data_IF_125321730499
#
_entry.id   IF_125321730499
#
_cell.length_a   1.000
_cell.length_b   1.000
_cell.length_c   1.000
_cell.angle_alpha   90.00
_cell.angle_beta   90.00
_cell.angle_gamma   90.00
#
_symmetry.space_group_name_H-M   'P 1'
#
loop_
_entity.id
_entity.type
_entity.pdbx_description
1 polymer ?
#
# COMPACT_ATOMS: atom_id res chain seq x y z
N UNK A 1 -29.07 7.79 -12.55
CA UNK A 1 -27.83 7.38 -12.95
C UNK A 1 -27.66 5.91 -14.14
N UNK A 2 -27.80 5.01 -13.37
CA UNK A 2 -27.76 3.43 -14.30
C UNK A 2 -28.22 3.71 -15.78
N UNK A 3 -29.55 4.10 -16.09
CA UNK A 3 -29.73 4.06 -17.71
C UNK A 3 -29.42 5.54 -18.02
N UNK A 4 -28.62 6.65 -17.64
CA UNK A 4 -27.84 7.20 -18.38
C UNK A 4 -26.40 6.69 -18.42
N UNK A 5 -25.72 6.18 -17.66
CA UNK A 5 -24.56 5.14 -18.29
C UNK A 5 -24.33 4.15 -19.34
N UNK A 6 -26.12 3.81 -18.88
CA UNK A 6 -26.07 2.64 -20.14
C UNK A 6 -25.75 2.37 -21.33
N UNK A 7 -25.72 3.13 -22.29
CA UNK A 7 -25.25 3.25 -23.91
C UNK A 7 -23.50 3.24 -24.00
N UNK A 8 -23.28 4.09 -22.57
CA UNK A 8 -21.48 4.48 -22.34
C UNK A 8 -20.83 2.84 -22.06
N UNK A 9 -21.57 2.46 -20.78
CA UNK A 9 -20.82 0.69 -20.69
C UNK A 9 -21.55 -0.15 -21.97
N UNK A 10 -22.16 -0.37 -22.22
CA UNK A 10 -22.49 -1.08 -23.78
C UNK A 10 -21.70 -0.96 -24.69
N UNK A 11 -21.27 0.50 -25.04
CA UNK A 11 -20.24 1.19 -26.30
C UNK A 11 -19.11 -0.02 -25.52
N UNK A 12 -18.66 0.61 -24.61
CA UNK A 12 -17.58 0.21 -23.75
C UNK A 12 -17.38 -1.46 -23.52
N UNK A 13 -18.20 -2.45 -23.22
CA UNK A 13 -18.17 -3.66 -23.29
C UNK A 13 -18.12 -4.28 -24.81
N UNK A 14 -18.24 -3.22 -25.69
CA UNK A 14 -18.20 -4.04 -27.59
C UNK A 14 -16.16 -4.10 -27.67
N UNK A 15 -15.52 -3.34 -27.10
CA UNK A 15 -14.78 -3.34 -27.57
C UNK A 15 -13.84 -4.05 -27.16
N UNK A 16 -12.53 -4.95 -27.97
CA UNK A 16 -12.09 -6.16 -27.96
C UNK A 16 -11.12 -5.82 -26.53
N UNK A 17 -10.99 -5.15 -25.77
CA UNK A 17 -9.68 -4.73 -25.12
C UNK A 17 -10.28 -4.61 -23.68
N UNK A 18 -11.32 -4.34 -23.54
CA UNK A 18 -12.45 -4.57 -22.24
C UNK A 18 -12.30 -5.63 -21.82
N UNK A 19 -11.90 -6.15 -20.72
CA UNK A 19 -11.83 -7.15 -19.62
C UNK A 19 -12.95 -7.34 -19.31
N UNK A 20 -13.52 -6.10 -17.92
CA UNK A 20 -14.40 -5.85 -17.55
C UNK A 20 -15.23 -4.76 -17.23
N UNK A 21 -16.45 -4.41 -16.68
CA UNK A 21 -17.10 -3.20 -16.82
C UNK A 21 -17.96 -3.19 -15.38
N UNK A 22 -17.44 -2.12 -14.10
CA UNK A 22 -18.12 -2.62 -13.29
C UNK A 22 -18.86 -1.32 -12.66
N UNK A 23 -20.23 -1.22 -12.53
CA UNK A 23 -21.08 0.38 -11.89
C UNK A 23 -20.82 0.46 -10.26
N UNK A 24 -20.52 1.28 -9.28
CA UNK A 24 -20.73 1.49 -8.08
C UNK A 24 -21.65 2.84 -7.82
N UNK A 25 -22.44 2.54 -7.07
CA UNK A 25 -23.41 3.73 -6.80
C UNK A 25 -22.97 4.00 -5.29
N UNK A 26 -23.13 5.47 -5.68
CA UNK A 26 -22.82 6.13 -3.90
C UNK A 26 -23.78 5.15 -2.90
N UNK A 27 -23.49 5.03 -1.57
CA UNK A 27 -24.39 4.36 -0.51
C UNK A 27 -25.12 5.47 0.21
N UNK A 28 -24.75 6.62 -0.09
CA UNK A 28 -25.45 7.78 1.07
C UNK A 28 -25.07 8.87 -0.36
N UNK A 29 -25.76 9.93 0.15
CA UNK A 29 -25.06 11.37 -0.27
C UNK A 29 -23.74 11.92 0.52
N UNK A 30 -23.16 12.30 -0.54
CA UNK A 30 -21.60 12.70 -0.59
C UNK A 30 -20.87 11.62 0.00
N UNK A 31 -20.99 10.05 -0.91
CA UNK A 31 -20.30 8.98 -0.19
C UNK A 31 -18.57 9.51 -0.79
N UNK A 32 -17.60 9.22 0.02
CA UNK A 32 -16.48 9.34 0.08
C UNK A 32 -15.78 8.53 -0.80
N UNK A 33 -16.70 7.00 -0.87
CA UNK A 33 -16.06 5.70 -1.56
C UNK A 33 -16.29 6.42 -2.76
N UNK A 34 -16.81 6.95 -3.85
CA UNK A 34 -17.55 7.61 -4.68
C UNK A 34 -16.81 9.19 -5.09
N UNK A 35 -16.06 9.58 -4.27
CA UNK A 35 -15.59 11.11 -4.60
C UNK A 35 -16.72 11.78 -4.83
N UNK A 36 -17.50 11.75 -3.88
CA UNK A 36 -19.15 12.52 -3.97
C UNK A 36 -19.97 12.34 -5.64
N UNK A 37 -19.27 11.61 -6.01
CA UNK A 37 -19.62 11.27 -7.83
C UNK A 37 -21.05 9.99 -6.72
N UNK A 38 -22.12 10.17 -7.87
CA UNK A 38 -23.28 9.62 -7.65
C UNK A 38 -22.98 7.91 -8.30
N UNK A 39 -22.57 7.95 -9.34
CA UNK A 39 -21.97 6.57 -9.77
C UNK A 39 -20.56 6.81 -10.20
N UNK A 40 -20.22 5.82 -9.95
CA UNK A 40 -18.51 5.20 -11.04
C UNK A 40 -18.66 3.82 -11.68
N UNK A 41 -18.30 4.12 -13.07
CA UNK A 41 -18.23 3.27 -13.70
C UNK A 41 -16.93 3.06 -14.40
N UNK A 42 -15.86 2.02 -13.69
CA UNK A 42 -15.25 1.34 -13.60
C UNK A 42 -15.03 0.35 -14.83
N UNK A 43 -13.82 0.88 -15.99
CA UNK A 43 -13.75 -0.13 -16.84
C UNK A 43 -11.96 -0.81 -16.90
N UNK A 44 -12.25 -1.98 -16.95
CA UNK A 44 -10.67 -2.78 -17.00
C UNK A 44 -10.02 -2.60 -18.62
N UNK A 45 -9.31 -2.55 -19.01
CA UNK A 45 -8.67 -2.83 -20.29
C UNK A 45 -7.37 -3.61 -20.46
N UNK A 46 -6.93 -4.38 -21.33
CA UNK A 46 -5.54 -4.98 -21.58
C UNK A 46 -4.65 -3.90 -22.20
N UNK A 47 -5.30 -2.94 -23.00
CA UNK A 47 -4.65 -1.29 -23.47
C UNK A 47 -4.12 -0.56 -21.90
N UNK A 48 -2.94 -0.38 -22.37
CA UNK A 48 -1.69 -0.19 -21.51
C UNK A 48 -1.22 1.19 -22.20
N UNK A 49 -1.54 2.04 -23.07
CA UNK A 49 -1.10 3.10 -24.09
C UNK A 49 -1.41 4.27 -22.59
N UNK A 50 -2.34 4.22 -22.22
CA UNK A 50 -3.34 5.38 -21.69
C UNK A 50 -3.78 3.88 -20.08
N UNK A 51 -2.56 4.11 -19.07
CA UNK A 51 -2.77 3.16 -17.55
C UNK A 51 -3.98 3.80 -17.49
N UNK A 52 -4.16 5.03 -17.21
CA UNK A 52 -5.45 5.57 -16.68
C UNK A 52 -5.73 6.40 -17.57
N UNK A 53 -7.43 6.50 -17.54
CA UNK A 53 -8.30 7.79 -18.34
C UNK A 53 -9.97 8.10 -17.76
N UNK A 54 -9.85 9.11 -17.21
CA UNK A 54 -10.73 9.60 -16.24
C UNK A 54 -11.71 10.38 -17.55
N UNK A 55 -12.53 10.14 -17.23
CA UNK A 55 -13.74 11.13 -17.97
C UNK A 55 -15.25 11.43 -17.23
N UNK A 56 -15.81 12.48 -16.95
CA UNK A 56 -17.02 13.25 -16.08
C UNK A 56 -18.07 13.06 -16.88
N UNK A 57 -19.06 12.81 -16.28
CA UNK A 57 -20.34 13.19 -16.90
C UNK A 57 -21.31 14.23 -15.33
N UNK A 58 -21.78 14.65 -16.58
CA UNK A 58 -23.30 15.25 -15.77
C UNK A 58 -24.58 15.31 -16.52
N UNK A 59 -25.87 14.43 -15.91
CA UNK A 59 -26.67 14.52 -16.31
C UNK A 59 -27.61 15.85 -15.25
N UNK A 60 -28.64 16.64 -15.55
CA UNK A 60 -28.43 17.60 -14.52
C UNK A 60 -28.08 17.54 -13.14
N UNK A 61 -28.57 17.53 -12.07
CA UNK A 61 -27.30 17.57 -10.56
C UNK A 61 -26.87 16.51 -10.29
N UNK A 62 -27.12 15.05 -10.81
CA UNK A 62 -26.57 14.56 -10.83
C UNK A 62 -24.79 14.05 -12.01
N UNK A 63 -23.85 13.33 -11.23
CA UNK A 63 -22.90 13.19 -11.44
C UNK A 63 -22.38 12.03 -11.72
N UNK A 64 -21.14 11.18 -12.80
CA UNK A 64 -20.93 10.18 -12.44
C UNK A 64 -19.19 10.65 -12.98
N UNK A 65 -18.55 9.74 -12.97
CA UNK A 65 -17.26 9.77 -13.35
C UNK A 65 -17.17 8.26 -13.76
N UNK A 66 -16.66 8.15 -15.22
CA UNK A 66 -15.72 6.47 -16.16
C UNK A 66 -14.08 6.95 -15.65
N UNK A 67 -13.71 5.78 -14.82
CA UNK A 67 -12.32 5.56 -14.89
C UNK A 67 -12.13 4.19 -16.20
N UNK A 68 -11.18 4.67 -16.79
CA UNK A 68 -10.19 3.16 -17.64
C UNK A 68 -9.38 2.87 -17.26
N UNK A 69 -8.89 1.74 -16.82
CA UNK A 69 -7.68 1.22 -16.20
C UNK A 69 -7.18 0.21 -17.01
N UNK A 70 -6.06 0.48 -16.95
CA UNK A 70 -5.07 -0.91 -17.55
C UNK A 70 -5.16 -2.01 -16.51
N UNK A 71 -5.33 -3.20 -16.92
CA UNK A 71 -4.62 -4.57 -16.11
C UNK A 71 -3.71 -3.93 -15.31
N UNK A 72 -2.66 -3.97 -16.21
CA UNK A 72 -1.14 -3.97 -15.77
C UNK A 72 -1.13 -2.75 -14.47
N UNK A 73 -1.72 -1.43 -14.63
CA UNK A 73 -1.82 -0.57 -13.48
C UNK A 73 -3.03 -1.03 -12.08
N UNK A 74 -4.15 -1.77 -12.28
CA UNK A 74 -4.74 -2.32 -11.73
C UNK A 74 -4.23 -3.36 -10.85
N UNK A 75 -3.38 -4.03 -11.41
CA UNK A 75 -2.71 -5.73 -10.62
C UNK A 75 -1.42 -4.12 -10.07
N UNK A 76 -0.81 -3.02 -10.16
CA UNK A 76 -0.06 -2.22 -9.69
C UNK A 76 -0.48 -2.05 -8.21
N UNK A 77 -1.67 -1.69 -8.39
CA UNK A 77 -2.23 -0.75 -7.50
C UNK A 77 -2.72 -1.88 -6.34
N UNK A 78 -3.16 -2.75 -6.61
CA UNK A 78 -3.37 -4.21 -6.25
C UNK A 78 -2.28 -4.40 -4.82
N UNK A 79 -1.21 -4.77 -5.83
CA UNK A 79 0.42 -4.67 -5.14
C UNK A 79 0.50 -3.65 -4.13
N UNK A 80 0.71 -2.56 -4.69
CA UNK A 80 0.92 -1.51 -3.43
C UNK A 80 0.40 -0.92 -2.53
N UNK A 81 -1.23 -1.76 -2.72
CA UNK A 81 -2.20 -1.38 -1.83
C UNK A 81 -2.70 0.05 -1.81
N UNK A 82 -2.29 0.75 -2.98
CA UNK A 82 -2.41 2.30 -3.48
C UNK A 82 -3.73 2.49 -4.14
N UNK A 83 -4.65 3.16 -3.97
CA UNK A 83 -5.93 3.42 -4.70
C UNK A 83 -7.07 2.64 -3.27
N UNK A 84 -7.30 1.91 -1.80
CA UNK A 84 -8.36 1.72 -1.23
C UNK A 84 -9.69 1.24 -2.48
N UNK A 85 -10.14 2.63 -2.20
CA UNK A 85 -11.11 2.63 -3.75
C UNK A 85 -11.46 1.87 -4.44
N UNK A 86 -10.63 1.47 -5.52
CA UNK A 86 -10.78 0.65 -6.45
C UNK A 86 -10.79 -0.81 -6.10
N UNK A 87 -10.33 -1.35 -4.59
CA UNK A 87 -10.58 -2.79 -3.69
C UNK A 87 -11.79 -2.61 -3.43
N UNK A 88 -12.82 -1.53 -2.36
CA UNK A 88 -13.80 -1.71 -2.51
C UNK A 88 -14.84 -2.13 -3.73
N UNK A 89 -14.72 -0.96 -4.92
CA UNK A 89 -14.98 -1.40 -5.85
C UNK A 89 -15.31 -2.61 -6.88
N UNK A 90 -13.44 -3.29 -6.95
CA UNK A 90 -14.04 -4.61 -7.28
C UNK A 90 -15.01 -5.63 -6.65
N UNK A 91 -14.61 -5.35 -5.07
CA UNK A 91 -15.78 -6.69 -4.17
C UNK A 91 -17.05 -6.32 -4.06
N UNK A 92 -17.60 -4.70 -4.40
CA UNK A 92 -18.90 -4.62 -4.03
C UNK A 92 -19.54 -3.81 -5.11
N UNK A 93 -19.15 -3.45 -6.54
CA UNK A 93 -19.28 -2.91 -7.49
C UNK A 93 -20.43 -4.09 -8.21
N UNK A 94 -21.47 -3.65 -9.10
CA UNK A 94 -22.01 -4.41 -9.86
C UNK A 94 -21.36 -4.92 -11.39
N UNK A 95 -21.19 -6.08 -11.39
CA UNK A 95 -20.91 -5.62 -12.89
C UNK A 95 -21.67 -6.30 -13.82
N UNK A 96 -21.26 -5.36 -14.88
CA UNK A 96 -22.09 -4.99 -15.75
C UNK A 96 -21.62 -6.34 -17.47
N UNK A 97 -20.38 -6.43 -17.63
CA UNK A 97 -19.65 -6.61 -18.50
C UNK A 97 -18.30 -7.84 -17.54
N UNK A 98 -17.92 -8.94 -18.20
CA UNK A 98 -16.91 -9.88 -17.88
C UNK A 98 -16.19 -10.90 -18.60
N UNK A 99 -15.32 -10.30 -19.39
CA UNK A 99 -14.94 -11.18 -20.43
C UNK A 99 -13.91 -12.07 -19.59
N UNK A 100 -14.04 -13.34 -20.06
CA UNK A 100 -13.40 -14.73 -19.69
C UNK A 100 -13.41 -14.82 -18.27
N UNK A 101 -14.78 -14.29 -17.31
CA UNK A 101 -14.47 -14.60 -16.00
C UNK A 101 -13.18 -13.76 -15.34
N UNK A 102 -13.15 -12.58 -15.89
CA UNK A 102 -11.70 -12.07 -15.48
C UNK A 102 -12.14 -10.86 -14.02
N UNK A 103 -12.88 -10.66 -14.21
CA UNK A 103 -14.05 -9.72 -12.61
C UNK A 103 -13.95 -10.67 -11.82
N UNK A 104 -14.56 -11.95 -11.44
CA UNK A 104 -14.89 -12.72 -10.82
C UNK A 104 -13.34 -13.34 -10.82
N UNK A 105 -12.72 -14.11 -11.47
CA UNK A 105 -11.47 -14.78 -11.35
C UNK A 105 -10.39 -14.12 -10.11
N UNK A 106 -10.80 -12.20 -10.36
CA UNK A 106 -9.71 -11.33 -9.84
C UNK A 106 -10.15 -10.99 -8.13
N UNK A 107 -11.53 -11.15 -7.90
CA UNK A 107 -12.20 -11.55 -6.93
C UNK A 107 -11.69 -12.27 -5.99
N UNK A 108 -11.59 -13.68 -7.10
CA UNK A 108 -11.65 -15.19 -6.54
C UNK A 108 -10.06 -14.78 -5.87
N UNK A 109 -9.07 -14.74 -6.70
CA UNK A 109 -7.46 -14.38 -6.55
C UNK A 109 -7.39 -13.37 -4.84
N UNK A 110 -8.44 -12.41 -5.13
CA UNK A 110 -8.30 -11.39 -3.92
C UNK A 110 -8.76 -11.78 -2.22
N UNK A 111 -9.52 -13.30 -2.75
CA UNK A 111 -10.19 -14.08 -1.72
C UNK A 111 -9.20 -15.32 -1.34
N UNK A 112 -8.86 -16.20 -1.93
CA UNK A 112 -8.65 -17.20 -2.17
C UNK A 112 -6.90 -17.59 -2.27
N UNK A 113 -6.22 -16.47 -2.48
CA UNK A 113 -4.67 -16.19 -3.19
C UNK A 113 -4.45 -14.88 -2.18
N UNK A 114 -4.32 -14.78 -1.56
CA UNK A 114 -3.86 -13.21 -0.65
C UNK A 114 -2.38 -13.38 -0.43
N UNK A 115 -1.76 -14.43 -0.77
CA UNK A 115 -0.39 -14.85 -0.48
C UNK A 115 0.36 -14.60 -1.22
N UNK A 116 0.17 -13.93 -3.11
CA UNK A 116 0.59 -13.63 -4.30
C UNK A 116 1.07 -12.35 -4.10
N UNK A 117 2.18 -11.82 -3.65
CA UNK A 117 2.96 -10.53 -3.63
C UNK A 117 2.89 -10.20 -1.93
N UNK A 118 2.48 -11.36 -1.05
CA UNK A 118 2.43 -11.23 0.40
C UNK A 118 3.27 -10.57 1.24
N UNK A 119 4.76 -11.42 0.51
CA UNK A 119 6.55 -10.70 1.03
C UNK A 119 6.69 -9.53 1.14
N UNK A 120 6.11 -9.41 -0.52
CA UNK A 120 6.10 -7.86 -0.94
C UNK A 120 5.67 -7.06 -0.14
N UNK A 121 4.29 -7.11 0.00
CA UNK A 121 3.63 -6.31 0.77
C UNK A 121 4.00 -6.08 1.87
N UNK A 122 4.32 -7.04 2.85
CA UNK A 122 4.64 -6.82 3.75
C UNK A 122 6.36 -5.88 3.67
N UNK A 123 6.94 -5.97 3.36
CA UNK A 123 8.08 -5.22 3.53
C UNK A 123 8.01 -3.92 2.72
N UNK A 124 6.99 -3.77 1.70
CA UNK A 124 6.25 -2.46 1.34
C UNK A 124 5.73 -1.76 2.31
N UNK A 125 5.08 -1.91 3.20
CA UNK A 125 4.12 -1.61 4.66
C UNK A 125 5.35 -1.51 6.13
N UNK A 126 6.06 -2.79 5.64
CA UNK A 126 7.33 -2.59 6.91
C UNK A 126 8.60 -1.36 6.87
N UNK A 127 8.80 -1.02 5.57
CA UNK A 127 9.31 0.13 5.05
C UNK A 127 8.78 1.81 5.34
N UNK A 128 7.61 1.19 4.76
CA UNK A 128 6.75 3.05 5.35
C UNK A 128 6.41 2.46 7.33
N UNK A 129 6.48 2.13 7.81
CA UNK A 129 6.10 2.09 9.18
C UNK A 129 7.77 2.21 9.64
N UNK A 130 8.74 1.80 8.80
CA UNK A 130 10.53 2.06 9.63
C UNK A 130 10.38 3.41 9.41
N UNK A 131 10.26 4.03 8.12
CA UNK A 131 10.10 5.47 8.18
C UNK A 131 9.44 6.37 8.88
N UNK A 132 8.51 6.25 9.28
CA UNK A 132 7.70 6.86 9.99
C UNK A 132 8.00 7.17 11.52
N UNK A 133 8.60 5.62 12.05
CA UNK A 133 9.18 5.43 13.34
C UNK A 133 10.62 6.28 13.36
N UNK A 134 11.28 6.32 12.54
CA UNK A 134 12.75 7.13 12.32
C UNK A 134 12.32 8.30 12.69
N UNK A 135 11.67 9.02 12.05
CA UNK A 135 11.19 10.42 11.80
C UNK A 135 10.62 10.57 12.76
N UNK A 136 9.55 10.72 13.12
CA UNK A 136 8.93 10.24 14.22
C UNK A 136 9.50 10.60 15.60
N UNK A 137 10.42 9.96 15.70
CA UNK A 137 11.48 9.34 17.11
C UNK A 137 12.21 10.62 17.06
N UNK A 138 12.94 11.09 15.30
CA UNK A 138 13.92 12.23 15.67
C UNK A 138 13.18 13.33 15.93
N UNK A 139 11.84 13.51 15.44
CA UNK A 139 10.77 15.17 16.12
C UNK A 139 10.51 15.09 17.86
N UNK A 140 10.16 13.90 18.26
CA UNK A 140 10.47 13.50 19.55
C UNK A 140 11.63 14.02 20.59
N UNK A 141 12.75 13.24 19.93
CA UNK A 141 14.12 13.88 21.01
C UNK A 141 14.18 14.96 20.61
N UNK A 142 13.88 16.04 19.58
CA UNK A 142 13.94 17.33 19.39
C UNK A 142 12.87 18.27 20.32
N UNK A 143 11.61 17.41 20.98
CA UNK A 143 10.51 17.69 21.49
C UNK A 143 9.54 18.53 20.90
N UNK A 144 9.37 18.38 19.50
CA UNK A 144 8.43 18.75 18.34
C UNK A 144 7.14 17.29 18.55
N UNK A 145 6.63 17.56 19.87
CA UNK A 145 5.84 16.71 19.85
C UNK A 145 4.42 16.30 18.91
N UNK A 146 4.14 17.31 18.18
CA UNK A 146 2.99 17.65 17.92
C UNK A 146 3.36 16.97 16.16
N UNK A 147 4.49 16.85 15.80
CA UNK A 147 4.96 16.65 14.30
C UNK A 147 5.48 14.85 14.80
N UNK A 148 6.10 14.64 15.67
CA UNK A 148 6.37 12.84 16.18
C UNK A 148 4.96 12.44 16.09
N UNK A 149 3.77 13.02 16.98
CA UNK A 149 2.45 12.51 16.49
C UNK A 149 2.01 12.15 15.25
N UNK A 150 1.94 13.37 14.44
CA UNK A 150 1.69 13.00 13.53
C UNK A 150 2.19 11.62 12.80
N UNK A 151 3.80 11.39 12.49
CA UNK A 151 4.32 9.92 12.42
C UNK A 151 4.11 8.84 13.09
N UNK A 152 3.42 8.49 14.56
CA UNK A 152 3.20 8.19 15.26
C UNK A 152 1.98 7.32 14.85
N UNK A 153 1.23 8.44 14.09
CA UNK A 153 -0.18 8.52 13.98
C UNK A 153 -0.11 6.96 12.60
N UNK A 154 0.74 7.65 11.55
CA UNK A 154 1.16 7.09 10.43
C UNK A 154 1.64 6.01 10.53
N UNK A 155 2.98 5.58 11.36
CA UNK A 155 3.49 4.41 11.70
C UNK A 155 2.69 3.36 12.30
N UNK A 156 1.40 3.81 13.34
CA UNK A 156 0.67 2.63 13.72
C UNK A 156 -0.41 2.15 12.43
N UNK A 157 -0.61 2.70 11.51
CA UNK A 157 -1.81 2.82 10.68
C UNK A 157 -0.69 1.65 9.78
N UNK A 158 0.41 1.92 8.99
CA UNK A 158 1.24 1.21 8.63
C UNK A 158 1.35 -0.27 9.55
N UNK A 159 1.34 -0.46 10.75
CA UNK A 159 1.72 -1.32 11.75
C UNK A 159 0.24 -2.45 11.37
N UNK A 160 -0.60 -1.45 11.53
CA UNK A 160 -2.02 -2.02 11.11
C UNK A 160 -2.24 -3.02 10.21
N UNK A 161 -1.88 -2.15 9.05
CA UNK A 161 -2.14 -3.21 7.68
C UNK A 161 -0.63 -4.41 7.38
N UNK A 162 -0.24 -4.02 8.01
CA UNK A 162 1.07 -5.20 8.28
C UNK A 162 0.79 -6.24 8.94
N UNK A 163 0.15 -6.59 9.90
CA UNK A 163 -0.54 -6.99 10.82
C UNK A 163 -1.85 -8.07 10.23
N UNK A 164 -2.43 -7.01 9.59
CA UNK A 164 -3.49 -7.86 8.43
C UNK A 164 -3.25 -8.58 7.47
N UNK A 165 -1.81 -8.18 6.88
CA UNK A 165 -1.12 -8.89 5.73
C UNK A 165 -1.06 -9.93 6.32
N UNK A 166 -0.32 -10.21 7.53
CA UNK A 166 0.55 -10.71 8.42
C UNK A 166 -0.59 -12.37 8.13
N UNK A 167 -1.56 -11.94 8.71
CA UNK A 167 -3.12 -13.32 8.83
C UNK A 167 -3.46 -13.70 7.06
N UNK A 168 -2.85 -13.09 6.04
CA UNK A 168 -3.30 -13.48 5.02
C UNK A 168 -4.58 -13.01 4.37
N UNK A 169 -4.74 -11.81 4.82
CA UNK A 169 -6.06 -10.70 4.58
C UNK A 169 -5.75 -9.59 4.20
N UNK A 170 -6.41 -9.01 3.19
CA UNK A 170 -6.56 -6.88 2.57
C UNK A 170 -6.85 -6.65 3.55
N UNK A 171 -5.98 -5.40 4.07
CA UNK A 171 -6.58 -4.05 4.21
C UNK A 171 -6.85 -3.49 3.67
N UNK A 172 -8.04 -2.99 4.70
CA UNK A 172 -9.70 -2.81 4.28
C UNK A 172 -9.26 -1.22 4.36
N UNK A 173 -10.29 -0.67 4.24
CA UNK A 173 -10.23 0.99 4.45
C UNK A 173 -10.55 1.47 5.70
N UNK A 174 -11.43 0.19 6.71
CA UNK A 174 -11.57 0.43 8.18
C UNK A 174 -10.70 -0.44 8.48
N UNK A 175 -9.28 -0.50 9.03
CA UNK A 175 -8.63 -1.38 8.79
C UNK A 175 -8.44 -1.76 10.64
N UNK A 176 -8.45 -1.04 11.17
CA UNK A 176 -8.77 -1.05 12.91
C UNK A 176 -9.81 -2.08 13.39
N UNK A 177 -10.95 -1.95 12.81
CA UNK A 177 -12.04 -2.82 12.58
C UNK A 177 -11.33 -4.43 12.64
N UNK A 178 -10.15 -4.47 11.05
CA UNK A 178 -9.94 -6.01 11.59
C UNK A 178 -9.08 -6.19 12.45
N UNK A 179 -8.06 -5.26 12.73
CA UNK A 179 -7.19 -5.56 13.81
C UNK A 179 -7.64 -5.48 14.95
N UNK A 180 -8.47 -4.93 15.34
CA UNK A 180 -9.20 -5.43 16.55
C UNK A 180 -9.60 -6.41 16.92
N UNK A 181 -9.63 -7.78 15.88
CA UNK A 181 -10.09 -8.85 15.99
C UNK A 181 -8.72 -10.15 15.84
N UNK A 182 -7.58 -9.31 14.73
CA UNK A 182 -6.89 -10.33 14.29
C UNK A 182 -5.25 -10.03 15.44
N UNK A 183 -5.33 -8.66 16.04
CA UNK A 183 -4.13 -8.26 16.77
C UNK A 183 -4.93 -7.25 18.13
N UNK A 184 -5.57 -7.28 19.21
CA UNK A 184 -5.95 -6.41 19.87
C UNK A 184 -4.66 -5.56 20.56
N UNK A 185 -3.62 -6.43 20.24
CA UNK A 185 -2.94 -5.47 20.87
C UNK A 185 -2.26 -4.01 20.14
N UNK A 186 -1.97 -4.19 19.25
CA UNK A 186 -1.63 -2.87 18.22
C UNK A 186 -3.14 -1.88 18.11
N UNK A 187 -4.50 -2.69 18.13
CA UNK A 187 -5.11 -2.06 18.60
C UNK A 187 -5.58 -1.14 19.71
N UNK A 188 -5.11 -1.43 21.00
CA UNK A 188 -4.84 -1.02 21.94
C UNK A 188 -3.98 0.19 22.35
N UNK A 189 -2.52 -0.14 21.25
CA UNK A 189 -1.47 1.21 21.12
C UNK A 189 -2.20 2.37 20.87
N UNK A 190 -3.53 2.31 19.59
CA UNK A 190 -3.84 3.49 19.15
C UNK A 190 -4.96 4.33 20.21
N UNK A 191 -5.69 2.77 20.81
CA UNK A 191 -6.71 3.64 21.46
C UNK A 191 -5.87 4.35 22.67
N UNK A 192 -5.30 3.92 23.67
CA UNK A 192 -3.94 4.31 24.43
C UNK A 192 -3.45 6.13 23.73
N UNK A 193 -2.79 6.12 22.73
CA UNK A 193 -2.54 7.54 22.11
C UNK A 193 -3.66 8.09 22.46
N UNK A 194 -4.88 7.76 21.95
CA UNK A 194 -6.01 9.03 21.94
C UNK A 194 -6.67 8.41 23.25
N UNK A 195 -7.16 8.23 24.22
CA UNK A 195 -7.76 8.25 25.09
C UNK A 195 -7.04 7.96 27.05
N UNK A 196 -5.52 7.99 26.66
CA UNK A 196 -4.59 8.31 27.87
C UNK A 196 -4.69 9.38 28.04
N UNK A 197 -5.40 9.99 29.72
CA UNK A 197 -4.62 11.33 30.18
C UNK A 197 -3.70 11.39 30.83
N UNK A 198 -2.11 10.88 30.10
CA UNK A 198 -0.83 11.19 30.40
C UNK A 198 -1.08 12.22 29.93
N UNK A 199 0.16 13.18 29.63
CA UNK A 199 0.89 13.99 28.64
C UNK A 199 1.04 13.44 27.35
N UNK A 200 0.90 13.98 26.06
CA UNK A 200 1.85 13.89 25.11
C UNK A 200 2.90 13.18 24.64
N UNK A 201 4.00 13.53 25.19
CA UNK A 201 4.92 13.55 25.45
C UNK A 201 4.67 12.24 25.84
N UNK A 202 4.59 11.35 27.13
CA UNK A 202 4.70 10.38 27.72
C UNK A 202 3.80 9.00 27.09
N UNK A 203 2.28 9.66 26.42
CA UNK A 203 1.96 8.89 25.32
C UNK A 203 3.12 8.59 24.00
N UNK A 204 3.81 9.08 23.70
CA UNK A 204 4.60 9.49 22.98
C UNK A 204 5.76 8.26 22.60
N UNK A 205 5.85 8.49 24.38
CA UNK A 205 7.60 7.68 24.70
C UNK A 205 7.28 6.13 24.21
N UNK A 206 5.88 6.07 25.36
CA UNK A 206 5.68 4.61 25.34
C UNK A 206 4.97 4.27 23.72
N UNK A 207 4.35 4.87 22.93
CA UNK A 207 4.41 4.32 21.74
C UNK A 207 5.67 4.13 20.95
N UNK A 208 6.27 4.67 21.15
CA UNK A 208 7.61 4.40 20.31
C UNK A 208 8.31 3.49 21.02
N UNK A 209 8.22 2.97 22.18
CA UNK A 209 9.00 1.79 22.97
C UNK A 209 8.17 0.51 22.19
N UNK A 210 6.82 0.37 22.01
CA UNK A 210 5.97 -0.62 21.85
C UNK A 210 6.34 -0.66 20.44
N UNK A 211 6.00 0.63 19.57
CA UNK A 211 6.29 0.16 18.01
C UNK A 211 7.71 -0.55 17.65
N UNK A 212 8.92 -0.02 18.88
CA UNK A 212 10.31 -0.95 18.03
C UNK A 212 10.44 -2.42 18.39
N UNK A 213 9.37 -2.56 19.31
CA UNK A 213 9.30 -4.40 19.38
C UNK A 213 8.34 -4.70 19.01
N UNK A 214 7.56 -4.10 18.38
CA UNK A 214 6.80 -4.48 16.99
C UNK A 214 7.23 -4.76 15.78
N UNK A 215 8.24 -3.48 15.43
CA UNK A 215 9.03 -3.77 14.26
C UNK A 215 10.22 -4.39 13.88
N UNK A 216 10.87 -4.45 15.82
CA UNK A 216 11.58 -6.02 15.57
C UNK A 216 10.99 -7.62 15.19
N UNK A 217 10.11 -7.68 15.93
CA UNK A 217 9.75 -8.94 15.75
C UNK A 217 9.05 -9.56 14.43
N UNK A 218 8.47 -8.31 13.16
CA UNK A 218 8.56 -8.40 12.08
C UNK A 218 9.47 -8.42 10.91
N UNK A 219 10.91 -8.00 11.62
CA UNK A 219 11.98 -7.45 10.87
C UNK A 219 12.13 -8.89 9.72
N UNK A 220 12.35 -9.51 10.38
CA UNK A 220 12.94 -11.03 9.26
C UNK A 220 12.07 -11.27 8.28
N UNK A 221 10.87 -11.51 8.71
CA UNK A 221 9.32 -11.68 7.71
C UNK A 221 9.02 -10.76 6.72
N UNK A 222 9.17 -9.24 7.04
CA UNK A 222 8.82 -8.16 6.48
C UNK A 222 10.25 -7.75 5.45
N UNK A 223 11.11 -8.36 5.55
CA UNK A 223 12.59 -8.34 5.17
C UNK A 223 13.16 -9.57 3.81
N UNK A 224 11.90 -10.64 4.11
CA UNK A 224 12.28 -11.27 3.00
C UNK A 224 12.39 -11.13 1.73
N UNK A 225 11.46 -10.11 0.73
CA UNK A 225 11.31 -9.74 -0.16
C UNK A 225 12.12 -9.06 -0.58
N UNK A 226 13.00 -8.31 0.25
CA UNK A 226 13.93 -7.47 -0.24
C UNK A 226 15.46 -8.61 -0.01
N UNK A 227 15.35 -9.41 0.31
CA UNK A 227 16.69 -10.42 0.93
C UNK A 227 16.31 -11.75 -0.33
N UNK A 228 15.13 -11.55 -0.76
CA UNK A 228 15.11 -12.58 -1.81
C UNK A 228 15.85 -11.95 -3.46
N UNK A 229 15.14 -10.81 -3.24
CA UNK A 229 16.09 -10.28 -4.49
C UNK A 229 17.27 -9.89 -4.68
N UNK A 230 17.77 -9.58 -3.26
CA UNK A 230 18.86 -9.17 -3.31
C UNK A 230 19.84 -10.74 -3.32
N UNK A 231 19.39 -11.43 -3.30
CA UNK A 231 20.24 -12.83 -3.49
C UNK A 231 20.51 -13.43 -4.96
N UNK A 232 19.83 -12.95 -5.94
CA UNK A 232 19.74 -13.16 -7.37
C UNK A 232 21.47 -12.69 -7.93
N UNK A 233 21.77 -11.71 -7.07
CA UNK A 233 22.96 -10.98 -7.35
C UNK A 233 24.25 -11.05 -6.13
N UNK A 234 24.97 -11.54 -6.42
CA UNK A 234 26.26 -11.16 -5.12
C UNK A 234 26.25 -9.55 -4.41
N UNK A 235 26.44 -8.77 -4.89
CA UNK A 235 26.41 -7.19 -4.65
C UNK A 235 25.58 -6.03 -5.84
N UNK A 236 25.35 -5.27 -4.97
CA UNK A 236 24.29 -4.33 -5.51
C UNK A 236 24.86 -2.88 -5.19
N UNK A 237 24.80 -1.93 -6.36
CA UNK A 237 24.83 -0.32 -6.36
C UNK A 237 23.64 -0.12 -5.65
N UNK A 238 23.22 0.64 -4.96
CA UNK A 238 21.46 1.31 -4.38
C UNK A 238 20.78 1.62 -5.70
N UNK A 239 22.11 1.73 -7.26
CA UNK A 239 21.15 2.68 -8.23
C UNK A 239 20.56 1.72 -9.06
N UNK A 240 21.01 0.03 -8.52
CA UNK A 240 20.79 -1.06 -9.30
C UNK A 240 19.59 -1.46 -8.27
N UNK A 241 19.44 -1.45 -7.31
CA UNK A 241 18.03 -1.36 -5.99
C UNK A 241 17.41 -0.78 -7.06
N UNK A 242 17.45 0.60 -6.88
CA UNK A 242 16.27 1.35 -7.63
C UNK A 242 15.69 1.08 -8.95
N UNK A 243 16.52 0.46 -9.69
CA UNK A 243 16.28 0.05 -11.44
C UNK A 243 15.60 -1.47 -11.41
N UNK A 244 15.57 -2.10 -10.53
CA UNK A 244 15.40 -3.53 -10.36
C UNK A 244 13.58 -3.92 -10.05
N UNK A 245 13.37 -4.34 -11.30
CA UNK A 245 11.56 -4.12 -11.46
C UNK A 245 10.81 -4.55 -9.84
N UNK A 246 11.27 -5.19 -8.98
CA UNK A 246 10.60 -5.41 -7.09
C UNK A 246 10.91 -4.45 -6.56
N UNK A 247 11.85 -4.18 -6.57
CA UNK A 247 12.46 -3.12 -5.52
C UNK A 247 12.10 -1.58 -5.77
N UNK A 248 12.28 -1.16 -6.95
CA UNK A 248 11.96 0.18 -7.24
C UNK A 248 10.40 0.36 -6.64
N UNK A 249 9.36 -0.83 -6.38
CA UNK A 249 8.10 -0.42 -5.59
C UNK A 249 8.31 0.10 -4.49
N UNK A 250 9.31 -0.08 -3.62
CA UNK A 250 9.50 0.41 -2.37
C UNK A 250 9.46 2.21 -2.53
N UNK A 251 10.23 2.34 -3.61
CA UNK A 251 10.37 3.84 -4.23
C UNK A 251 11.26 5.06 -3.54
N UNK A 252 11.10 5.93 -2.92
CA UNK A 252 11.33 7.05 -1.44
C UNK A 252 11.48 6.24 0.10
N UNK A 253 11.39 4.74 0.17
CA UNK A 253 11.34 4.22 1.30
C UNK A 253 12.54 3.34 1.22
N UNK A 254 13.02 3.21 -0.28
CA UNK A 254 14.06 2.04 -0.40
C UNK A 254 15.28 1.91 0.40
N UNK A 255 16.02 3.36 0.15
CA UNK A 255 17.04 3.85 0.73
C UNK A 255 16.90 3.74 2.54
N UNK A 256 16.06 4.40 3.59
CA UNK A 256 16.11 3.97 4.43
C UNK A 256 15.61 2.94 4.80
N UNK A 257 15.08 2.13 4.53
CA UNK A 257 14.62 0.61 4.79
C UNK A 257 15.86 0.06 4.42
N UNK A 258 16.61 -0.03 3.43
CA UNK A 258 18.10 -0.59 3.27
C UNK A 258 18.94 -0.18 4.42
N UNK A 259 18.57 1.12 5.03
CA UNK A 259 20.17 1.28 6.24
C UNK A 259 19.81 0.77 7.50
N UNK A 260 18.17 0.76 7.30
CA UNK A 260 17.05 -0.15 8.53
C UNK A 260 17.64 -1.65 8.70
N UNK A 261 17.68 -2.20 7.36
CA UNK A 261 18.53 -3.60 7.70
C UNK A 261 19.41 -3.51 7.55
N UNK A 262 20.66 -2.91 7.45
CA UNK A 262 21.44 -2.81 7.67
C UNK A 262 22.39 -2.84 8.77
N UNK A 263 21.72 -1.70 9.70
CA UNK A 263 21.40 -1.69 10.87
C UNK A 263 21.13 -2.86 11.62
N UNK A 264 20.17 -3.42 11.46
CA UNK A 264 19.42 -5.00 12.27
C UNK A 264 20.34 -5.77 11.71
N UNK A 265 21.73 -6.11 10.31
CA UNK A 265 22.22 -6.67 10.36
C UNK A 265 21.70 -7.60 9.39
N UNK A 266 20.61 -7.68 8.56
CA UNK A 266 20.05 -8.29 7.35
C UNK A 266 20.71 -8.07 6.32
N UNK A 267 21.57 -6.83 5.98
CA UNK A 267 22.15 -6.50 4.69
C UNK A 267 23.94 -6.23 5.39
N UNK A 268 24.33 -6.20 4.57
CA UNK A 268 25.96 -6.14 4.61
C UNK A 268 26.19 -5.06 3.49
N UNK A 269 27.16 -4.19 4.63
CA UNK A 269 28.19 -3.32 3.45
C UNK A 269 29.16 -3.85 3.09
N UNK A 270 29.52 -3.55 1.49
CA UNK A 270 30.92 -3.88 1.22
C UNK A 270 31.09 -2.48 0.42
N UNK A 271 32.41 -2.59 0.88
CA UNK A 271 32.91 -1.34 0.34
C UNK A 271 34.15 -1.76 -0.74
N UNK A 272 33.90 -0.45 -2.13
CA UNK A 272 34.74 -0.61 -2.74
C UNK A 272 35.25 0.78 -3.22
N UNK A 273 36.56 0.70 -3.75
CA UNK A 273 37.14 1.61 -3.95
C UNK A 273 36.92 2.92 -4.84
N UNK A 274 36.83 3.68 -4.33
CA UNK A 274 36.59 5.21 -5.27
C UNK A 274 37.90 5.60 -5.81
N UNK A 275 37.50 6.99 -6.66
CA UNK A 275 39.02 7.52 -6.82
C UNK A 275 39.83 8.38 -5.75
N UNK A 276 38.91 8.49 -4.85
CA UNK A 276 39.37 9.22 -3.89
C UNK A 276 40.05 8.26 -2.66
N UNK A 277 41.22 8.06 -2.27
CA UNK A 277 41.74 7.24 -0.78
C UNK A 277 40.77 7.23 0.47
N UNK A 278 40.22 8.17 0.15
CA UNK A 278 38.98 8.51 1.12
C UNK A 278 38.08 8.39 1.98
N UNK A 279 37.33 7.78 0.42
CA UNK A 279 36.19 7.89 0.41
C UNK A 279 35.96 6.09 -0.99
N UNK A 280 34.68 5.24 -0.55
CA UNK A 280 34.50 4.06 -0.93
C UNK A 280 32.75 4.30 -0.86
N UNK A 281 32.91 3.49 -2.83
CA UNK A 281 31.67 3.35 -3.15
C UNK A 281 31.17 2.30 -1.78
N UNK A 282 29.55 2.72 -1.43
CA UNK A 282 29.07 1.79 -0.54
C UNK A 282 27.55 0.81 -1.53
N UNK A 283 28.28 -0.49 -1.25
CA UNK A 283 27.88 -1.42 -2.14
C UNK A 283 27.26 -2.14 -1.03
N UNK A 284 25.95 -2.91 -1.19
CA UNK A 284 24.85 -4.16 -0.79
C UNK A 284 25.39 -5.50 -1.18
N UNK A 285 25.06 -6.23 0.00
CA UNK A 285 24.82 -7.75 -0.25
C UNK A 285 23.80 -8.21 0.54
N UNK A 286 23.38 -9.61 0.59
CA UNK A 286 22.82 -10.25 1.23
C UNK A 286 23.80 -11.78 1.73
N UNK A 287 23.75 -12.63 2.58
CA UNK A 287 24.41 -14.13 2.63
C UNK A 287 23.17 -14.83 2.71
#
# INVERSE_FOLDING_TARGET
MEQVLRPIYQERASFPDTLGVILVEKRRKDDPITDTFDAILLIITTDDEVPIFTKHYTDGEEKAVMHIISEKQLHKWLLLGSKRKVVDWLFYGKVYFDRNEFVEQLRSEMWEYPFYGRNMKMGLELSKLVRGYIEGKTFFEQGSHMDAYHHVVESLHHLARLAVIENGLFPEVTVWSQVKKIDPSIYKLYEELITSQEPLEKRLELLFLASDFFIHNRTADGARHIMDVMMEKQQWTIQELYEQEELKMYSINLEVFIEFLVEKGFIQVVKSDSKNEWIYHRDYRVE
#
